data_IF_482557240643
#
_entry.id   IF_482557240643
#
_cell.length_a   1.000
_cell.length_b   1.000
_cell.length_c   1.000
_cell.angle_alpha   90.00
_cell.angle_beta   90.00
_cell.angle_gamma   90.00
#
_symmetry.space_group_name_H-M   'P 1'
#
loop_
_entity.id
_entity.type
_entity.pdbx_description
1 polymer ?
#
# COMPACT_ATOMS: atom_id res chain seq x y z
N UNK A 1 -33.27 -14.26 -16.01
CA UNK A 1 -32.21 -14.19 -14.68
C UNK A 1 -30.51 -14.08 -15.22
N UNK A 2 -30.25 -12.26 -14.94
CA UNK A 2 -29.09 -12.67 -14.99
C UNK A 2 -28.27 -13.45 -14.23
N UNK A 3 -26.91 -14.17 -14.76
CA UNK A 3 -26.26 -14.70 -14.46
C UNK A 3 -25.37 -14.12 -13.41
N UNK A 4 -25.05 -14.11 -12.03
CA UNK A 4 -24.03 -13.92 -10.77
C UNK A 4 -22.96 -13.51 -11.33
N UNK A 5 -22.30 -12.82 -11.88
CA UNK A 5 -20.75 -12.89 -12.13
C UNK A 5 -20.03 -13.27 -10.76
N UNK A 6 -19.83 -14.89 -10.83
CA UNK A 6 -18.61 -15.37 -9.65
C UNK A 6 -17.43 -14.85 -9.70
N UNK A 7 -16.75 -13.75 -9.16
CA UNK A 7 -15.23 -13.82 -9.30
C UNK A 7 -14.50 -15.28 -8.98
N UNK A 8 -13.68 -15.63 -10.06
CA UNK A 8 -12.82 -16.56 -10.05
C UNK A 8 -11.70 -16.42 -8.89
N UNK A 9 -12.12 -16.56 -7.45
CA UNK A 9 -11.35 -16.01 -6.37
C UNK A 9 -9.86 -16.89 -6.53
N UNK A 10 -9.87 -18.40 -6.94
CA UNK A 10 -8.58 -18.99 -6.74
C UNK A 10 -8.17 -18.44 -8.03
N UNK A 11 -8.28 -18.18 -9.21
CA UNK A 11 -7.32 -17.55 -10.41
C UNK A 11 -6.63 -16.22 -9.94
N UNK A 12 -7.44 -15.25 -9.32
CA UNK A 12 -7.00 -14.13 -8.63
C UNK A 12 -6.18 -14.55 -7.46
N UNK A 13 -6.08 -15.14 -6.37
CA UNK A 13 -5.62 -15.81 -5.61
C UNK A 13 -4.26 -16.63 -6.14
N UNK A 14 -4.22 -17.23 -7.27
CA UNK A 14 -2.97 -17.46 -7.85
C UNK A 14 -2.15 -16.07 -8.51
N UNK A 15 -3.20 -15.53 -8.84
CA UNK A 15 -2.42 -14.18 -9.83
C UNK A 15 -1.42 -13.14 -8.57
N UNK A 16 -2.30 -13.40 -7.08
CA UNK A 16 -1.81 -12.42 -6.51
C UNK A 16 -0.78 -12.95 -5.60
N UNK A 17 -0.31 -13.99 -5.71
CA UNK A 17 0.61 -15.03 -5.18
C UNK A 17 1.72 -15.07 -5.72
N UNK A 18 1.72 -14.86 -7.74
CA UNK A 18 3.01 -15.13 -8.55
C UNK A 18 4.31 -13.72 -8.19
N UNK A 19 5.19 -14.42 -8.79
CA UNK A 19 6.14 -13.58 -8.40
C UNK A 19 6.64 -12.60 -9.10
N UNK A 20 5.38 -12.45 -10.43
CA UNK A 20 5.55 -11.43 -11.45
C UNK A 20 4.74 -10.39 -10.45
N UNK A 21 3.61 -10.69 -9.86
CA UNK A 21 2.29 -9.69 -8.68
C UNK A 21 3.90 -9.14 -8.05
N UNK A 22 4.35 -9.86 -7.14
CA UNK A 22 5.23 -9.24 -6.04
C UNK A 22 6.15 -8.47 -6.60
N UNK A 23 7.14 -9.26 -7.38
CA UNK A 23 8.16 -7.89 -8.47
C UNK A 23 7.49 -6.09 -9.26
N UNK A 24 6.15 -6.22 -9.59
CA UNK A 24 5.36 -5.45 -9.97
C UNK A 24 5.60 -4.49 -8.80
N UNK A 25 4.66 -5.01 -7.58
CA UNK A 25 4.92 -4.20 -6.20
C UNK A 25 5.61 -3.72 -5.46
N UNK A 26 6.78 -4.60 -5.75
CA UNK A 26 8.34 -3.96 -4.97
C UNK A 26 8.55 -2.83 -5.78
N UNK A 27 8.69 -2.80 -6.66
CA UNK A 27 8.86 -2.25 -7.70
C UNK A 27 8.30 -0.69 -7.72
N UNK A 28 6.80 -1.17 -7.47
CA UNK A 28 5.86 0.29 -7.24
C UNK A 28 6.43 0.70 -5.80
N UNK A 29 6.36 0.18 -5.06
CA UNK A 29 6.49 0.19 -3.82
C UNK A 29 8.26 0.90 -3.57
N UNK A 30 8.90 0.88 -3.99
CA UNK A 30 10.29 1.40 -3.89
C UNK A 30 10.08 2.29 -5.13
N UNK A 31 9.57 2.62 -6.00
CA UNK A 31 9.21 3.92 -6.76
C UNK A 31 8.51 4.82 -5.42
N UNK A 32 7.12 4.87 -5.02
CA UNK A 32 6.71 5.75 -4.16
C UNK A 32 7.45 5.27 -2.88
N UNK A 33 8.01 5.19 -2.06
CA UNK A 33 8.85 5.05 -1.22
C UNK A 33 10.02 6.60 -1.73
N UNK A 34 10.50 6.38 -2.70
CA UNK A 34 10.93 7.60 -3.42
C UNK A 34 10.95 8.97 -3.91
N UNK A 35 9.24 8.99 -4.55
CA UNK A 35 8.73 9.95 -4.20
C UNK A 35 8.27 10.67 -3.15
N UNK A 36 7.79 10.01 -2.31
CA UNK A 36 7.83 10.67 -1.01
C UNK A 36 8.94 11.23 -0.47
N UNK A 37 10.31 10.61 -0.43
CA UNK A 37 11.18 11.32 -0.20
C UNK A 37 11.93 10.59 1.25
N UNK A 38 13.34 11.21 1.51
CA UNK A 38 13.88 11.03 2.57
C UNK A 38 13.72 10.30 3.94
N UNK A 39 14.06 9.05 4.65
CA UNK A 39 13.50 8.33 5.41
C UNK A 39 12.31 7.66 5.60
N UNK A 40 11.86 7.41 3.69
CA UNK A 40 10.19 6.46 3.77
C UNK A 40 10.71 4.71 3.27
N UNK A 41 10.10 3.67 4.00
CA UNK A 41 10.75 2.88 3.09
C UNK A 41 9.76 1.86 2.43
N UNK A 42 9.41 1.13 1.47
CA UNK A 42 8.52 0.09 0.95
C UNK A 42 8.78 -0.90 1.92
N UNK A 43 7.85 -2.14 2.64
CA UNK A 43 7.31 -2.75 3.36
C UNK A 43 6.53 -3.93 2.67
N UNK A 44 7.24 -4.99 2.48
CA UNK A 44 6.08 -6.37 2.22
C UNK A 44 5.46 -6.98 3.12
N UNK A 45 4.37 -6.82 3.33
CA UNK A 45 3.56 -7.67 3.92
C UNK A 45 3.02 -9.17 4.05
N UNK A 46 3.36 -10.07 4.19
CA UNK A 46 3.11 -11.40 3.89
C UNK A 46 1.43 -12.21 5.00
N UNK A 47 0.98 -10.91 5.50
CA UNK A 47 0.47 -11.56 6.73
C UNK A 47 -0.46 -11.97 6.30
N UNK A 48 -1.60 -11.56 4.71
CA UNK A 48 -2.62 -11.55 4.38
C UNK A 48 -2.17 -12.89 3.17
N UNK A 49 -2.45 -14.48 3.54
CA UNK A 49 -1.77 -15.70 2.49
C UNK A 49 -2.31 -15.50 1.33
N UNK A 50 -3.12 -14.61 0.83
CA UNK A 50 -4.15 -14.96 -0.45
C UNK A 50 -3.33 -13.50 -1.56
N UNK A 51 -2.87 -12.20 -0.70
CA UNK A 51 -2.87 -10.67 -0.68
C UNK A 51 -1.10 -10.40 -0.88
N UNK A 52 -0.96 -10.33 -2.15
CA UNK A 52 0.94 -9.33 -2.43
C UNK A 52 0.45 -8.16 -1.40
N UNK A 53 1.23 -7.28 -0.49
CA UNK A 53 0.77 -6.54 -0.26
C UNK A 53 2.18 -5.33 -0.37
N UNK A 54 1.84 -4.18 -0.52
CA UNK A 54 3.61 -3.39 -0.38
C UNK A 54 2.92 -2.01 0.14
N UNK A 55 3.97 -1.80 0.64
CA UNK A 55 2.93 -0.43 1.67
C UNK A 55 4.76 0.74 1.96
N UNK A 56 4.00 2.07 1.58
CA UNK A 56 5.83 2.96 1.97
C UNK A 56 4.74 3.30 3.58
N UNK A 57 6.34 3.16 4.35
CA UNK A 57 6.40 3.75 5.63
C UNK A 57 7.48 4.43 6.19
N UNK A 58 7.09 5.60 7.48
CA UNK A 58 8.56 6.14 7.64
C UNK A 58 9.55 5.46 8.20
N UNK A 59 10.94 5.21 7.79
CA UNK A 59 12.21 4.90 8.01
C UNK A 59 12.90 4.77 9.56
N UNK A 60 12.42 6.54 9.49
CA UNK A 60 13.44 7.08 10.60
C UNK A 60 12.70 7.89 11.29
N UNK A 61 12.98 9.10 12.61
CA UNK A 61 12.65 9.48 13.77
C UNK A 61 12.07 10.83 12.92
N UNK A 62 12.55 11.44 11.81
CA UNK A 62 12.43 12.44 11.16
C UNK A 62 10.78 12.43 10.39
N UNK A 63 11.16 11.35 9.28
CA UNK A 63 9.77 10.67 8.70
C UNK A 63 8.64 10.69 9.26
N UNK A 64 8.92 10.01 10.40
CA UNK A 64 7.84 9.56 11.40
C UNK A 64 7.12 10.75 11.91
N UNK A 65 7.75 11.80 12.15
CA UNK A 65 7.35 13.38 12.94
C UNK A 65 6.94 14.27 11.73
N UNK A 66 7.21 14.16 10.55
CA UNK A 66 6.99 14.90 9.19
C UNK A 66 5.19 14.32 9.00
N UNK A 67 5.73 13.07 8.64
CA UNK A 67 3.91 12.02 8.60
C UNK A 67 3.34 12.25 9.63
N UNK A 68 3.43 12.07 10.62
CA UNK A 68 2.54 12.53 12.24
C UNK A 68 1.56 13.71 12.02
N UNK A 69 2.42 14.89 11.41
CA UNK A 69 2.12 16.05 11.51
C UNK A 69 1.50 16.41 9.83
N UNK A 70 1.70 16.19 9.04
CA UNK A 70 0.82 15.94 7.49
C UNK A 70 -0.21 15.30 8.14
N UNK A 71 -0.63 14.26 8.70
CA UNK A 71 -2.13 13.23 9.08
C UNK A 71 -2.68 14.26 10.31
N UNK A 72 -2.56 14.93 11.00
CA UNK A 72 -3.05 16.12 11.51
C UNK A 72 -3.26 17.25 10.82
N UNK A 73 -2.89 17.66 10.24
CA UNK A 73 -3.08 18.86 8.83
C UNK A 73 -4.28 18.40 7.85
N UNK A 74 -3.85 16.70 7.47
CA UNK A 74 -5.28 16.43 6.96
C UNK A 74 -6.56 16.31 7.30
N UNK A 75 -6.30 15.30 8.84
CA UNK A 75 -7.28 15.25 9.41
C UNK A 75 -8.20 17.04 9.99
N UNK A 76 -7.31 18.18 10.40
CA UNK A 76 -8.04 19.24 10.18
C UNK A 76 -8.51 19.68 9.17
N UNK A 77 -8.03 19.73 8.05
CA UNK A 77 -8.75 20.09 6.55
C UNK A 77 -10.17 19.23 6.11
N UNK A 78 -9.61 17.98 7.13
CA UNK A 78 -11.14 17.24 6.39
C UNK A 78 -12.55 17.31 7.48
N UNK A 79 -12.18 17.99 8.69
CA UNK A 79 -12.80 18.35 9.66
C UNK A 79 -13.55 19.60 9.18
N UNK A 80 -12.90 20.86 8.48
CA UNK A 80 -13.39 22.01 7.75
C UNK A 80 -14.62 21.90 6.92
N UNK A 81 -13.83 21.01 5.86
CA UNK A 81 -14.50 21.03 4.50
C UNK A 81 -15.61 19.67 4.48
N UNK A 82 -15.89 18.97 5.71
CA UNK A 82 -16.61 18.17 5.82
C UNK A 82 -18.22 18.74 6.77
#
# INVERSE_FOLDING_TARGET
MPKKFRPDVRGFNQVMKSDATRAELSRLGNQFAAEVGDGFESVSDNRHPWVAREFVQPATPAAHRANARDKLIMRALGKRLG
#
